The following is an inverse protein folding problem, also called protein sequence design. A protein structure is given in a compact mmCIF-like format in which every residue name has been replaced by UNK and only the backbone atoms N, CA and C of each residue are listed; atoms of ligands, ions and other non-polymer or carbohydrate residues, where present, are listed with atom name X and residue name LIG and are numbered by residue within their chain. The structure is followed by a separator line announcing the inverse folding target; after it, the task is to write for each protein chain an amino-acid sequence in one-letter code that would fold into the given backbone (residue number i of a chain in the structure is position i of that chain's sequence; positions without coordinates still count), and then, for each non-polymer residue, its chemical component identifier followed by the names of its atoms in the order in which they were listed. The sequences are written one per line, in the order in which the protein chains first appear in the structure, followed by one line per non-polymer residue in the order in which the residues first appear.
data_IF_055158777696
#
_entry.id   IF_055158777696
#
_cell.length_a   1.000
_cell.length_b   1.000
_cell.length_c   1.000
_cell.angle_alpha   90.00
_cell.angle_beta   90.00
_cell.angle_gamma   90.00
#
_symmetry.space_group_name_H-M   'P 1'
#
loop_
_entity.id
_entity.type
_entity.pdbx_description
1 polymer ?
#
# COMPACT_ATOMS: atom_id res chain seq x y z
N UNK A 1 -17.44 -8.99 -2.81
CA UNK A 1 -16.50 -7.96 -2.04
C UNK A 1 -15.11 -8.32 -2.17
N UNK A 2 -14.21 -8.10 -2.67
CA UNK A 2 -12.96 -7.60 -1.73
C UNK A 2 -12.40 -7.03 -0.99
N UNK A 3 -11.79 -7.80 0.71
CA UNK A 3 -11.42 -6.62 2.06
C UNK A 3 -10.01 -7.12 1.94
N UNK A 4 -9.91 -5.13 1.70
CA UNK A 4 -8.17 -5.10 2.34
C UNK A 4 -7.89 -5.32 3.92
N UNK A 5 -7.10 -5.60 4.20
CA UNK A 5 -6.98 -5.46 5.35
C UNK A 5 -5.40 -4.99 5.78
N UNK A 6 -5.27 -3.82 6.16
CA UNK A 6 -4.10 -3.28 6.27
C UNK A 6 -3.60 -3.60 8.13
N UNK A 7 -2.42 -3.94 8.10
CA UNK A 7 -1.69 -4.23 9.60
C UNK A 7 -1.32 -2.51 10.22
N UNK A 8 -1.57 -2.54 11.74
CA UNK A 8 -1.72 -1.42 12.28
C UNK A 8 -0.38 -0.63 11.52
N UNK A 9 0.55 -1.08 11.96
CA UNK A 9 2.02 -0.75 11.17
C UNK A 9 2.24 -0.30 9.61
N UNK A 10 1.55 -0.82 9.05
CA UNK A 10 1.17 -0.81 7.54
C UNK A 10 0.62 0.47 7.57
N UNK A 11 -0.63 0.78 8.28
CA UNK A 11 -1.55 2.11 8.33
C UNK A 11 -0.37 3.41 8.67
N UNK A 12 0.39 3.07 9.72
CA UNK A 12 1.54 4.11 10.12
C UNK A 12 2.23 4.30 9.51
N UNK A 13 2.89 3.48 8.80
CA UNK A 13 3.75 3.46 6.92
C UNK A 13 3.15 4.86 6.25
N UNK A 14 1.86 4.16 5.88
CA UNK A 14 1.23 5.48 4.92
C UNK A 14 0.71 6.57 5.66
N UNK A 15 0.37 6.68 6.95
CA UNK A 15 0.77 7.83 7.48
C UNK A 15 1.92 9.53 7.08
N UNK A 16 3.33 8.57 7.45
CA UNK A 16 4.40 8.51 8.00
C UNK A 16 5.16 8.59 6.26
N UNK A 17 4.67 8.65 5.33
CA UNK A 17 4.64 8.73 3.72
C UNK A 17 4.36 9.90 3.66
N UNK A 18 2.52 10.03 3.79
CA UNK A 18 1.45 11.07 3.44
C UNK A 18 2.19 12.48 4.23
N UNK A 19 2.63 12.11 5.38
CA UNK A 19 3.36 12.94 6.45
C UNK A 19 4.65 14.14 5.56
N UNK A 20 5.58 13.21 5.13
CA UNK A 20 6.71 13.33 4.66
C UNK A 20 6.61 14.26 3.39
N UNK A 21 5.44 13.35 2.67
CA UNK A 21 5.76 14.53 1.38
C UNK A 21 4.28 15.82 1.05
N UNK A 22 3.02 15.74 2.89
CA UNK A 22 2.40 16.86 2.88
C UNK A 22 3.39 18.16 3.13
N UNK A 23 4.94 18.05 3.59
CA UNK A 23 5.82 19.43 3.79
C UNK A 23 5.95 19.81 3.09
N UNK A 24 5.98 19.40 1.67
CA UNK A 24 6.01 20.33 0.78
C UNK A 24 4.65 20.28 -0.30
N UNK A 25 3.78 19.37 -0.08
CA UNK A 25 2.42 19.61 -1.26
C UNK A 25 1.64 18.82 -0.65
N UNK A 26 0.49 18.63 0.17
CA UNK A 26 -0.93 17.90 1.23
C UNK A 26 -1.75 17.86 -0.68
N UNK A 27 -1.49 18.32 -1.54
CA UNK A 27 -2.51 17.37 -2.75
C UNK A 27 -1.46 16.90 -3.51
N UNK A 28 -0.19 16.23 -3.60
CA UNK A 28 0.44 15.28 -3.71
C UNK A 28 0.95 14.13 -3.19
N UNK A 29 0.43 14.48 -1.50
CA UNK A 29 0.22 13.49 -0.30
C UNK A 29 -1.08 12.68 -0.52
N UNK A 30 -2.31 13.43 -0.84
CA UNK A 30 -3.73 12.70 -1.35
C UNK A 30 -3.50 11.95 -2.52
N UNK A 31 -2.80 12.93 -3.26
CA UNK A 31 -2.91 11.99 -4.70
C UNK A 31 -1.67 11.02 -4.88
N UNK A 32 -0.73 10.45 -3.88
CA UNK A 32 0.17 9.43 -3.34
C UNK A 32 -0.54 8.58 -2.93
N UNK A 33 -1.22 8.57 -2.11
CA UNK A 33 -2.26 7.78 -1.08
C UNK A 33 -3.38 7.05 -1.87
N UNK A 34 -3.94 7.77 -2.57
CA UNK A 34 -4.84 7.57 -3.86
C UNK A 34 -3.93 5.94 -5.14
N UNK A 35 -2.61 6.62 -5.16
CA UNK A 35 -2.27 5.60 -6.27
C UNK A 35 -1.72 4.43 -5.53
N UNK A 36 -1.58 4.20 -4.61
CA UNK A 36 -1.62 3.10 -2.89
C UNK A 36 -2.27 2.34 -3.29
N UNK A 37 -3.62 2.60 -2.83
CA UNK A 37 -5.12 2.42 -2.62
C UNK A 37 -6.07 1.85 -3.67
N UNK A 38 -5.51 2.62 -5.13
CA UNK A 38 -5.70 1.72 -6.48
C UNK A 38 -4.62 0.51 -6.74
N UNK A 39 -3.72 0.94 -6.06
CA UNK A 39 -2.92 -0.47 -6.26
C UNK A 39 -3.20 -1.55 -5.34
N UNK A 40 -3.46 -1.19 -4.30
CA UNK A 40 -4.10 -2.24 -3.19
C UNK A 40 -5.21 -2.88 -3.75
N UNK A 41 -6.38 -2.01 -4.33
CA UNK A 41 -7.62 -2.71 -4.84
C UNK A 41 -7.32 -3.92 -6.14
N UNK A 42 -6.20 -3.09 -7.25
CA UNK A 42 -5.96 -4.10 -8.18
C UNK A 42 -5.15 -5.88 -7.36
N UNK A 43 -4.78 -5.26 -6.55
CA UNK A 43 -3.88 -7.06 -5.71
C UNK A 43 -5.30 -7.73 -5.13
N UNK A 44 -6.23 -6.44 -4.79
CA UNK A 44 -7.18 -7.47 -3.50
C UNK A 44 -8.07 -8.17 -4.89
N UNK A 45 -8.37 -7.96 -6.08
CA UNK A 45 -9.12 -8.62 -6.93
C UNK A 45 -8.42 -9.56 -8.05
N UNK A 46 -6.78 -9.34 -8.04
CA UNK A 46 -5.64 -10.20 -8.36
C UNK A 46 -4.55 -10.62 -7.37
N UNK A 47 -4.85 -11.73 -6.82
CA UNK A 47 -3.87 -11.89 -5.24
C UNK A 47 -2.64 -12.33 -6.05
N UNK A 48 -2.41 -12.49 -6.97
CA UNK A 48 -1.29 -13.60 -7.20
C UNK A 48 -0.34 -12.36 -8.46
N UNK A 49 -0.79 -11.62 -8.57
CA UNK A 49 -0.13 -10.37 -9.09
C UNK A 49 1.65 -10.07 -9.21
N UNK A 50 1.26 -9.92 -7.80
CA UNK A 50 2.48 -9.57 -6.81
C UNK A 50 3.32 -10.66 -6.69
N UNK A 51 4.80 -10.38 -7.37
CA UNK A 51 5.71 -11.62 -7.13
C UNK A 51 6.25 -12.48 -5.87
N UNK A 52 5.80 -13.18 -5.97
CA UNK A 52 6.47 -14.44 -4.66
C UNK A 52 7.88 -13.86 -4.09
N UNK A 53 8.27 -13.60 -2.50
CA UNK A 53 9.26 -13.16 -2.37
C UNK A 53 9.47 -14.59 -1.17
N UNK A 54 9.47 -15.54 -1.13
CA UNK A 54 9.92 -17.08 -0.71
C UNK A 54 11.16 -16.20 0.17
N UNK A 55 12.46 -15.63 -0.30
CA UNK A 55 13.29 -15.34 0.75
C UNK A 55 13.25 -14.39 1.77
N UNK A 56 12.05 -13.42 1.46
CA UNK A 56 11.50 -13.25 2.54
C UNK A 56 10.43 -13.53 3.75
N UNK A 57 10.06 -14.63 3.67
CA UNK A 57 8.88 -15.63 3.91
C UNK A 57 7.93 -16.16 3.82
N UNK A 58 7.11 -17.34 4.63
CA UNK A 58 6.12 -17.96 3.67
C UNK A 58 4.72 -16.81 3.13
N UNK A 59 4.35 -16.51 2.09
CA UNK A 59 3.47 -16.20 1.62
C UNK A 59 3.44 -14.79 1.09
N UNK A 60 5.22 -14.21 1.07
CA UNK A 60 5.24 -12.79 0.78
C UNK A 60 5.01 -12.64 -0.50
N UNK A 61 4.61 -11.75 -1.07
CA UNK A 61 4.63 -10.72 -2.38
C UNK A 61 4.95 -9.36 -2.26
N UNK A 62 5.81 -8.94 -3.38
CA UNK A 62 5.63 -7.72 -4.07
C UNK A 62 5.14 -7.60 -5.16
#
# INVERSE_FOLDING_TARGET
MTRILKRPRAKADLAEIWGYIAEDSEDRADAFIDVIDKKLSMLAENPCLGKARHELGEGVRR
#
